data_IF_813880596534
#
_entry.id   IF_813880596534
#
_cell.length_a   1.000
_cell.length_b   1.000
_cell.length_c   1.000
_cell.angle_alpha   90.00
_cell.angle_beta   90.00
_cell.angle_gamma   90.00
#
_symmetry.space_group_name_H-M   'P 1'
#
loop_
_entity.id
_entity.type
_entity.pdbx_description
1 polymer ?
#
# COMPACT_ATOMS: atom_id res chain seq x y z
N UNK A 1 10.71 -20.57 2.06
CA UNK A 1 10.74 -18.96 1.90
C UNK A 1 11.68 -18.84 0.51
N UNK A 2 11.93 -18.17 -0.18
CA UNK A 2 13.05 -18.53 -1.64
C UNK A 2 13.81 -17.45 -1.31
N UNK A 3 14.93 -17.67 -1.26
CA UNK A 3 16.28 -17.11 -1.77
C UNK A 3 16.21 -15.47 -1.94
N UNK A 4 15.01 -15.43 -2.51
CA UNK A 4 15.02 -13.80 -3.16
C UNK A 4 14.07 -13.12 -2.38
N UNK A 5 13.11 -13.95 -1.23
CA UNK A 5 11.98 -13.26 -0.61
C UNK A 5 13.28 -12.65 0.77
N UNK A 6 14.18 -13.47 0.84
CA UNK A 6 15.56 -13.47 1.94
C UNK A 6 15.99 -12.10 1.40
N UNK A 7 16.76 -12.08 0.38
CA UNK A 7 17.42 -10.72 0.13
C UNK A 7 16.84 -9.69 0.37
N UNK A 8 15.47 -9.30 -0.31
CA UNK A 8 15.04 -8.51 -0.19
C UNK A 8 14.51 -8.06 1.39
N UNK A 9 13.86 -8.77 2.25
CA UNK A 9 13.79 -9.08 3.59
C UNK A 9 15.01 -7.85 4.70
N UNK A 10 16.29 -9.07 3.98
CA UNK A 10 17.35 -8.02 4.43
C UNK A 10 18.00 -6.64 4.09
N UNK A 11 17.58 -6.20 2.82
CA UNK A 11 17.52 -4.58 2.35
C UNK A 11 16.79 -4.06 2.78
N UNK A 12 14.96 -4.07 3.11
CA UNK A 12 14.35 -3.38 3.65
C UNK A 12 14.61 -2.98 4.94
N UNK A 13 15.41 -4.15 5.87
CA UNK A 13 15.57 -4.18 7.37
C UNK A 13 16.33 -3.28 7.54
N UNK A 14 17.57 -2.97 6.66
CA UNK A 14 18.80 -1.87 6.50
C UNK A 14 18.39 -0.84 6.02
N UNK A 15 17.63 -0.69 4.84
CA UNK A 15 17.12 0.20 4.07
C UNK A 15 15.86 1.13 5.20
N UNK A 16 15.26 0.19 5.69
CA UNK A 16 14.37 1.36 6.99
C UNK A 16 15.44 2.23 8.13
N UNK A 17 16.65 2.12 8.24
CA UNK A 17 17.56 3.34 8.93
C UNK A 17 17.23 4.58 8.21
N UNK A 18 17.40 4.45 6.77
CA UNK A 18 17.56 5.91 5.93
C UNK A 18 16.14 6.27 5.18
N UNK A 19 15.20 5.33 5.45
CA UNK A 19 14.09 5.54 4.75
C UNK A 19 13.23 6.52 4.85
N UNK A 20 13.14 6.94 5.94
CA UNK A 20 12.03 7.89 6.66
C UNK A 20 12.97 9.58 6.31
N UNK A 21 14.60 9.58 5.86
CA UNK A 21 15.24 10.82 6.13
C UNK A 21 15.13 10.94 4.06
N UNK A 22 14.90 9.46 3.53
CA UNK A 22 14.85 9.68 1.98
C UNK A 22 13.52 10.13 1.79
N UNK A 23 12.69 9.85 1.95
CA UNK A 23 11.14 10.29 1.72
C UNK A 23 11.27 11.76 2.15
N UNK A 24 11.43 12.12 3.52
CA UNK A 24 11.33 13.67 3.99
C UNK A 24 12.17 14.42 2.67
N UNK A 25 13.20 13.92 2.49
CA UNK A 25 13.98 14.94 1.44
C UNK A 25 13.50 14.89 0.09
N UNK A 26 12.55 13.99 -0.49
CA UNK A 26 11.81 13.71 -1.55
C UNK A 26 10.11 14.25 -1.97
N UNK A 27 9.74 13.85 -0.80
CA UNK A 27 8.48 14.14 -0.67
C UNK A 27 8.08 14.86 -0.01
N UNK A 28 8.92 15.70 0.93
CA UNK A 28 8.01 16.66 1.90
C UNK A 28 6.79 17.26 2.29
N UNK A 29 6.41 17.62 1.21
CA UNK A 29 5.20 18.54 0.79
C UNK A 29 3.84 17.61 0.21
N UNK A 30 4.69 16.42 -0.57
CA UNK A 30 3.15 15.62 -1.45
C UNK A 30 2.79 14.46 -0.12
N UNK A 31 3.41 13.88 -0.06
CA UNK A 31 3.27 12.69 0.56
C UNK A 31 2.12 13.18 2.15
N UNK A 32 2.01 14.17 2.29
CA UNK A 32 0.84 14.07 3.29
C UNK A 32 -0.43 14.66 2.80
N UNK A 33 -0.41 14.97 1.79
CA UNK A 33 -1.37 15.12 0.85
C UNK A 33 -2.00 13.98 -0.03
N UNK A 34 -1.24 13.44 -0.83
CA UNK A 34 -1.40 11.86 -1.22
C UNK A 34 -2.06 10.84 -0.16
N UNK A 35 -0.88 10.75 1.32
CA UNK A 35 -2.14 10.10 2.45
C UNK A 35 -3.55 10.66 2.61
N UNK A 36 -3.49 11.67 2.90
CA UNK A 36 -4.89 12.41 3.28
C UNK A 36 -5.68 12.23 2.41
N UNK A 37 -5.34 12.63 0.96
CA UNK A 37 -6.48 11.88 0.17
C UNK A 37 -6.61 10.31 -0.15
N UNK A 38 -5.87 9.38 0.23
CA UNK A 38 -6.11 8.00 0.28
C UNK A 38 -6.85 8.00 1.36
N UNK A 39 -7.06 8.39 2.52
CA UNK A 39 -7.93 7.91 3.81
C UNK A 39 -9.04 9.05 3.25
N UNK A 40 -9.61 10.09 2.70
CA UNK A 40 -10.25 10.94 2.46
C UNK A 40 -11.48 9.67 1.15
N UNK A 41 -10.61 8.89 0.60
CA UNK A 41 -11.30 8.07 -0.92
C UNK A 41 -11.05 6.85 -0.59
N UNK A 42 -10.94 6.89 1.20
CA UNK A 42 -11.57 5.07 1.90
C UNK A 42 -12.75 5.24 1.87
N UNK A 43 -13.35 6.37 2.43
CA UNK A 43 -15.07 6.40 3.19
C UNK A 43 -15.81 5.17 3.08
N UNK A 44 -15.96 4.38 4.53
CA UNK A 44 -15.86 3.45 4.80
C UNK A 44 -17.46 3.40 5.16
N UNK A 45 -18.31 4.01 4.23
CA UNK A 45 -19.95 3.73 4.06
C UNK A 45 -20.77 4.03 5.15
N UNK A 46 -20.27 5.59 5.53
CA UNK A 46 -20.77 5.69 7.09
C UNK A 46 -20.21 5.06 8.53
N UNK A 47 -19.77 4.28 8.51
CA UNK A 47 -18.93 3.14 9.46
C UNK A 47 -18.26 4.08 10.47
N UNK A 48 -18.68 4.52 11.66
CA UNK A 48 -18.35 5.43 12.68
C UNK A 48 -16.47 4.38 12.61
N UNK A 49 -17.10 2.97 13.17
CA UNK A 49 -15.37 2.33 13.59
C UNK A 49 -15.15 1.05 12.77
N UNK A 50 -14.88 1.32 11.54
CA UNK A 50 -14.39 0.87 10.53
C UNK A 50 -12.74 -0.38 10.86
N UNK A 51 -13.15 -1.19 10.33
CA UNK A 51 -11.81 -2.42 10.88
C UNK A 51 -10.76 -1.98 9.30
N UNK A 52 -9.21 -1.58 9.04
CA UNK A 52 -8.53 -0.97 8.52
C UNK A 52 -7.69 -2.06 8.73
N UNK A 53 -6.78 -2.36 7.16
CA UNK A 53 -5.95 -3.06 7.14
C UNK A 53 -4.67 -2.37 5.55
N UNK A 54 -3.76 -2.17 6.58
CA UNK A 54 -2.44 -1.46 5.06
C UNK A 54 -1.53 -2.55 5.06
N UNK A 55 -1.48 -2.70 3.77
CA UNK A 55 -0.57 -4.19 3.64
C UNK A 55 0.51 -3.47 2.77
N UNK A 56 1.83 -3.68 3.61
CA UNK A 56 3.33 -3.64 2.88
C UNK A 56 3.20 -2.20 3.77
N UNK A 57 2.80 -1.95 4.67
CA UNK A 57 2.63 -0.91 5.52
C UNK A 57 3.89 0.22 6.09
N UNK A 58 4.79 -0.90 5.44
CA UNK A 58 6.31 0.18 6.05
C UNK A 58 6.35 0.65 7.15
N UNK A 59 6.66 1.64 7.26
CA UNK A 59 7.24 2.74 8.70
C UNK A 59 5.69 3.08 8.95
N UNK A 60 4.71 2.69 8.49
CA UNK A 60 3.07 2.86 9.16
C UNK A 60 2.18 4.19 8.79
N UNK A 61 3.02 5.29 8.09
CA UNK A 61 2.36 6.57 7.35
C UNK A 61 1.41 6.18 7.00
N UNK A 62 0.39 5.54 6.57
CA UNK A 62 -0.56 5.62 6.00
C UNK A 62 -1.55 5.01 6.91
N UNK A 63 -1.26 3.83 8.07
CA UNK A 63 -2.31 3.43 9.30
C UNK A 63 -2.36 4.47 9.96
N UNK A 64 -0.59 5.11 10.42
CA UNK A 64 -1.06 6.28 11.11
C UNK A 64 -2.41 6.99 11.04
N UNK A 65 -2.02 7.40 9.78
CA UNK A 65 -3.25 8.39 9.20
C UNK A 65 -4.79 7.85 9.35
N UNK A 66 -4.82 6.21 8.80
CA UNK A 66 -6.33 6.33 9.36
C UNK A 66 -6.95 6.40 10.75
N UNK A 67 -4.88 5.80 11.50
CA UNK A 67 -5.65 5.84 13.18
C UNK A 67 -5.85 7.47 13.81
N UNK A 68 -5.31 8.20 12.91
CA UNK A 68 -6.08 9.61 13.18
C UNK A 68 -7.25 9.93 13.03
N UNK A 69 -7.79 9.65 11.73
CA UNK A 69 -8.98 9.94 11.34
C UNK A 69 -10.10 9.09 12.05
N UNK A 70 -10.01 7.91 12.22
CA UNK A 70 -10.88 6.98 12.93
C UNK A 70 -10.09 6.66 14.42
N UNK A 71 -10.08 7.19 15.26
CA UNK A 71 -9.38 6.65 16.31
C UNK A 71 -9.56 5.59 17.52
N UNK A 72 -11.17 5.69 17.27
CA UNK A 72 -11.47 4.64 17.74
C UNK A 72 -11.56 2.85 16.95
N UNK A 73 -11.40 3.08 15.37
CA UNK A 73 -11.29 1.62 14.70
C UNK A 73 -9.50 0.57 14.73
N UNK A 74 -10.49 -0.49 14.45
CA UNK A 74 -9.46 -1.08 14.65
C UNK A 74 -8.29 -1.10 13.39
N UNK A 75 -7.28 -0.70 13.99
CA UNK A 75 -6.09 -0.38 12.98
C UNK A 75 -4.90 -1.46 12.49
N UNK A 76 -4.60 -1.50 11.77
CA UNK A 76 -3.84 -3.31 11.44
C UNK A 76 -2.82 -2.59 10.59
N UNK A 77 -1.31 -2.53 10.67
CA UNK A 77 -0.50 -2.73 10.04
C UNK A 77 0.33 -3.83 9.31
N UNK A 78 0.58 -4.27 8.16
CA UNK A 78 1.55 -5.68 7.88
C UNK A 78 1.83 -5.72 7.02
N UNK A 79 3.21 -5.89 7.19
CA UNK A 79 4.48 -5.59 6.47
C UNK A 79 5.36 -7.24 6.65
N UNK A 80 6.28 -7.37 5.74
CA UNK A 80 7.05 -8.70 5.81
C UNK A 80 8.52 -7.89 6.33
N UNK A 81 8.90 -6.66 6.80
CA UNK A 81 10.24 -6.31 7.22
C UNK A 81 10.09 -5.87 8.79
N UNK A 82 10.82 -6.88 9.14
CA UNK A 82 11.00 -6.38 11.04
C UNK A 82 11.18 -5.04 11.30
N UNK A 83 12.14 -4.60 10.34
CA UNK A 83 12.84 -3.42 10.41
C UNK A 83 11.86 -2.16 10.65
N UNK A 84 11.04 -2.31 8.81
CA UNK A 84 9.89 -1.36 9.00
C UNK A 84 9.20 -0.93 9.93
N UNK A 85 8.20 -2.08 10.37
CA UNK A 85 7.45 -2.30 11.51
C UNK A 85 8.20 -1.62 12.58
N UNK A 86 9.45 -1.74 12.94
CA UNK A 86 9.97 -1.18 14.67
C UNK A 86 9.92 0.06 13.98
N UNK A 87 9.90 0.80 12.90
CA UNK A 87 10.33 2.13 12.84
C UNK A 87 8.80 2.55 13.01
N UNK A 88 7.64 1.99 12.26
CA UNK A 88 6.43 2.12 12.41
C UNK A 88 5.64 2.45 14.01
N UNK A 89 6.03 1.39 14.73
CA UNK A 89 6.06 1.03 16.06
C UNK A 89 6.10 2.41 16.77
N UNK A 90 7.87 2.65 16.86
CA UNK A 90 8.16 3.96 17.27
C UNK A 90 7.42 5.56 16.91
N UNK A 91 6.58 5.40 15.65
CA UNK A 91 5.88 6.58 15.62
C UNK A 91 4.26 6.42 15.92
N UNK A 92 4.20 5.40 15.94
CA UNK A 92 2.79 5.16 17.04
C UNK A 92 2.75 4.80 18.92
N UNK A 93 3.43 5.08 19.23
CA UNK A 93 3.41 4.52 20.63
C UNK A 93 2.27 5.45 21.60
N UNK A 94 1.55 6.02 20.74
CA UNK A 94 0.35 6.47 21.99
C UNK A 94 -1.22 5.96 20.97
N UNK A 95 -0.99 4.86 20.26
CA UNK A 95 -2.08 4.34 18.99
C UNK A 95 -1.84 2.86 18.99
N UNK A 96 -3.66 2.69 19.19
CA UNK A 96 -4.13 1.60 19.51
C UNK A 96 -4.03 0.60 17.84
N UNK A 97 -3.23 0.66 17.08
CA UNK A 97 -2.67 0.23 15.81
C UNK A 97 -1.40 -1.22 16.22
N UNK A 98 -2.38 -2.32 15.20
CA UNK A 98 -1.67 -3.31 15.59
C UNK A 98 -0.88 -3.79 14.16
N UNK A 99 0.47 -3.99 14.78
CA UNK A 99 1.93 -4.00 13.68
C UNK A 99 1.76 -5.60 13.86
N UNK A 100 1.87 -6.76 12.65
CA UNK A 100 2.15 -7.66 12.40
C UNK A 100 3.28 -7.76 11.03
N UNK A 101 4.39 -8.72 11.66
CA UNK A 101 4.84 -9.48 10.55
C UNK A 101 4.64 -10.36 9.54
N UNK A 102 5.01 -10.43 8.16
CA UNK A 102 3.85 -11.39 7.54
C UNK A 102 4.21 -11.24 5.69
N UNK A 103 4.07 -12.34 5.32
CA UNK A 103 4.05 -12.05 3.74
C UNK A 103 2.41 -11.68 2.90
N UNK A 104 2.50 -10.51 2.21
CA UNK A 104 1.21 -10.20 1.43
C UNK A 104 0.04 -11.31 0.95
N UNK A 105 1.23 -12.44 0.78
CA UNK A 105 0.83 -13.43 -0.48
C UNK A 105 0.01 -14.58 0.78
N UNK A 106 0.06 -14.38 1.87
CA UNK A 106 -0.54 -15.40 3.04
C UNK A 106 -0.85 -14.41 3.93
N UNK A 107 -1.94 -13.83 3.99
CA UNK A 107 -2.23 -13.43 5.18
C UNK A 107 -3.13 -13.83 6.30
N UNK A 108 -2.88 -13.67 7.67
CA UNK A 108 -3.38 -14.41 8.37
C UNK A 108 -4.62 -14.11 9.20
N UNK A 109 -6.20 -13.63 8.37
CA UNK A 109 -7.01 -13.13 8.54
C UNK A 109 -8.22 -13.94 8.47
N UNK A 110 -8.96 -13.91 8.71
CA UNK A 110 -10.66 -14.29 8.31
C UNK A 110 -10.59 -13.98 6.93
N UNK A 111 -11.68 -14.50 6.11
CA UNK A 111 -12.58 -13.42 5.24
C UNK A 111 -13.23 -12.90 5.39
N UNK A 112 -13.91 -11.62 5.17
CA UNK A 112 -14.57 -10.76 5.37
C UNK A 112 -14.32 -10.05 6.93
N UNK A 113 -12.91 -9.82 6.78
CA UNK A 113 -12.82 -9.09 8.44
C UNK A 113 -12.49 -7.59 8.34
N UNK A 114 -12.28 -6.98 7.44
CA UNK A 114 -12.21 -5.49 7.17
C UNK A 114 -12.78 -4.77 5.90
N UNK A 115 -13.31 -3.65 6.28
CA UNK A 115 -13.63 -2.81 5.83
C UNK A 115 -13.25 -2.27 4.56
N UNK A 116 -11.74 -1.50 4.83
CA UNK A 116 -10.59 -1.52 4.24
C UNK A 116 -9.44 -1.81 4.05
N UNK A 117 -9.16 -2.00 2.89
CA UNK A 117 -7.50 -2.94 2.60
C UNK A 117 -6.75 -1.69 2.27
N UNK A 118 -6.03 -1.74 2.40
CA UNK A 118 -4.77 -0.71 1.65
C UNK A 118 -3.45 -0.97 1.24
N UNK A 119 -2.81 -0.76 0.14
CA UNK A 119 -1.95 -0.93 0.02
C UNK A 119 -1.08 0.26 -0.93
N UNK A 120 -0.07 1.15 -0.51
CA UNK A 120 0.30 2.23 -0.86
C UNK A 120 2.11 2.13 -0.98
N UNK A 121 2.17 2.45 -2.63
CA UNK A 121 3.80 2.22 -3.53
C UNK A 121 4.29 1.27 -3.65
N UNK A 122 3.64 0.02 -3.37
CA UNK A 122 4.27 -1.70 -2.62
C UNK A 122 3.98 -2.84 -3.92
N UNK A 123 3.17 -2.67 -4.69
CA UNK A 123 2.50 -3.77 -5.75
C UNK A 123 3.93 -3.56 -6.35
N UNK A 124 3.87 -2.60 -6.94
CA UNK A 124 4.78 -2.63 -8.07
C UNK A 124 6.70 -3.73 -7.58
N UNK A 125 6.64 -3.56 -6.52
CA UNK A 125 7.88 -4.27 -6.30
C UNK A 125 7.22 -5.77 -5.86
N UNK A 126 6.10 -5.96 -5.74
CA UNK A 126 6.30 -7.66 -5.64
C UNK A 126 6.45 -7.98 -7.30
N UNK A 127 6.75 -9.27 -7.17
CA UNK A 127 6.79 -9.93 -8.50
C UNK A 127 5.23 -10.69 -8.75
N UNK A 128 4.99 -10.81 -10.01
CA UNK A 128 3.92 -10.93 -10.94
C UNK A 128 2.93 -11.59 -10.06
N UNK A 129 3.63 -13.05 -10.08
CA UNK A 129 3.07 -14.33 -9.28
C UNK A 129 2.40 -13.56 -7.52
N UNK A 130 3.08 -13.02 -7.07
CA UNK A 130 3.15 -12.86 -5.48
C UNK A 130 1.83 -11.64 -5.49
N UNK A 131 2.32 -10.30 -6.57
CA UNK A 131 1.33 -9.57 -6.46
C UNK A 131 -0.27 -10.36 -6.75
N UNK A 132 -0.62 -10.97 -7.64
CA UNK A 132 -1.92 -11.71 -8.42
C UNK A 132 -2.16 -12.55 -6.76
N UNK A 133 -1.85 -13.02 -6.02
CA UNK A 133 -1.47 -13.98 -5.01
C UNK A 133 -2.09 -12.69 -3.90
N UNK A 134 -1.55 -11.88 -3.46
CA UNK A 134 -1.58 -10.66 -2.65
C UNK A 134 -2.78 -10.10 -2.79
N UNK A 135 -3.34 -9.59 -4.24
CA UNK A 135 -4.53 -9.34 -4.75
C UNK A 135 -6.01 -10.15 -4.38
N UNK A 136 -5.72 -11.45 -4.67
CA UNK A 136 -6.91 -12.12 -4.58
C UNK A 136 -6.56 -12.55 -2.73
N UNK A 137 -6.25 -12.47 -2.04
CA UNK A 137 -6.25 -12.24 -0.61
C UNK A 137 -6.60 -11.11 0.13
N UNK A 138 -6.52 -10.13 -0.81
CA UNK A 138 -7.18 -8.75 -0.15
C UNK A 138 -8.50 -8.47 -0.57
N UNK A 139 -8.76 -9.48 -2.01
CA UNK A 139 -10.27 -9.56 -2.07
C UNK A 139 -11.03 -10.58 -1.06
N UNK A 140 -10.77 -11.59 -0.58
CA UNK A 140 -10.96 -12.45 0.16
C UNK A 140 -11.25 -11.60 1.73
N UNK A 141 -10.48 -10.83 2.19
CA UNK A 141 -10.25 -10.31 3.49
C UNK A 141 -11.25 -8.95 3.00
N UNK A 142 -11.63 -8.34 2.35
CA UNK A 142 -12.08 -7.41 2.69
C UNK A 142 -14.12 -7.86 2.63
N UNK A 143 -14.62 -7.10 2.86
CA UNK A 143 -15.97 -7.34 3.45
C UNK A 143 -16.73 -6.80 1.94
N UNK A 144 -18.00 -7.45 2.13
CA UNK A 144 -18.86 -7.37 0.91
C UNK A 144 -18.90 -5.84 0.41
N UNK A 145 -19.29 -5.23 1.50
CA UNK A 145 -19.04 -3.35 1.15
C UNK A 145 -18.15 -2.89 1.45
N UNK A 146 -17.14 -3.45 1.74
CA UNK A 146 -15.64 -2.61 1.46
C UNK A 146 -15.26 -2.39 0.54
N UNK A 147 -13.54 -1.42 0.40
CA UNK A 147 -13.24 -1.07 -0.38
C UNK A 147 -11.37 -1.40 -0.17
N UNK A 148 -10.85 -2.09 -1.44
CA UNK A 148 -9.08 -2.55 -1.75
C UNK A 148 -8.94 -0.87 -2.43
N UNK A 149 -8.15 -0.34 -1.84
CA UNK A 149 -7.31 1.06 -2.11
C UNK A 149 -5.85 0.89 -2.42
N UNK A 150 -5.48 0.62 -3.38
CA UNK A 150 -4.31 0.81 -3.63
C UNK A 150 -3.60 2.00 -4.63
N UNK A 151 -2.57 2.77 -4.06
CA UNK A 151 -1.97 3.70 -4.48
C UNK A 151 -0.84 3.33 -4.97
N UNK A 152 -0.70 3.77 -6.56
CA UNK A 152 0.97 3.46 -7.51
C UNK A 152 1.16 4.97 -8.01
N UNK A 153 2.68 4.97 -8.21
CA UNK A 153 3.40 6.04 -8.54
C UNK A 153 2.45 6.47 -10.16
N UNK A 154 2.56 7.71 -10.44
CA UNK A 154 2.14 7.97 -12.17
C UNK A 154 2.83 8.57 -12.67
N UNK A 155 3.02 8.15 -13.67
CA UNK A 155 4.33 8.08 -14.84
C UNK A 155 4.87 9.61 -14.97
N UNK A 156 5.57 10.05 -14.84
CA UNK A 156 5.94 11.70 -15.52
C UNK A 156 5.79 11.65 -16.53
N UNK A 157 5.07 12.83 -16.90
CA UNK A 157 4.95 13.85 -18.37
C UNK A 157 6.28 14.03 -18.96
N UNK A 158 6.95 14.59 -18.13
CA UNK A 158 8.35 15.55 -18.09
C UNK A 158 9.59 14.60 -18.69
N UNK A 159 10.42 14.27 -19.98
CA UNK A 159 11.01 13.61 -20.40
C UNK A 159 12.20 13.56 -19.66
N UNK A 160 12.66 14.16 -18.86
CA UNK A 160 14.20 14.21 -18.25
C UNK A 160 13.71 13.44 -16.68
N UNK A 161 12.33 13.66 -15.86
CA UNK A 161 11.91 12.90 -14.90
C UNK A 161 11.56 11.64 -15.27
N UNK A 162 10.85 11.65 -16.29
CA UNK A 162 10.39 10.01 -16.86
C UNK A 162 11.77 9.36 -17.05
N UNK A 163 12.99 9.65 -17.14
CA UNK A 163 14.05 8.89 -17.52
C UNK A 163 14.87 8.37 -15.82
N UNK A 164 14.52 9.33 -14.99
CA UNK A 164 15.14 9.18 -13.68
C UNK A 164 14.01 7.95 -13.22
N UNK A 165 12.37 8.09 -13.08
CA UNK A 165 11.43 7.36 -12.76
C UNK A 165 12.09 5.89 -13.20
N UNK A 166 12.22 5.47 -14.64
CA UNK A 166 12.28 4.55 -15.49
C UNK A 166 13.46 3.85 -14.32
N UNK A 167 14.52 4.33 -14.71
CA UNK A 167 15.85 4.00 -13.73
C UNK A 167 15.59 3.59 -12.18
N UNK A 168 14.57 4.16 -11.54
CA UNK A 168 14.43 4.11 -10.19
C UNK A 168 13.27 2.55 -10.21
N UNK A 169 12.24 2.76 -11.35
CA UNK A 169 11.78 1.29 -11.13
C UNK A 169 12.28 0.55 -11.45
N UNK A 170 13.43 0.26 -12.19
CA UNK A 170 14.22 -0.69 -13.12
C UNK A 170 14.92 -1.46 -11.72
N UNK A 171 15.61 -0.21 -10.69
CA UNK A 171 16.43 -0.81 -9.88
C UNK A 171 15.73 -1.03 -8.53
N UNK A 172 14.49 -0.69 -7.73
CA UNK A 172 13.99 -0.90 -6.95
C UNK A 172 12.92 -2.02 -6.91
N UNK A 173 12.29 -1.71 -8.04
CA UNK A 173 10.91 -2.54 -8.24
C UNK A 173 11.51 -3.89 -8.65
N UNK A 174 10.42 -5.19 -9.00
CA UNK A 174 10.08 -6.53 -9.70
C UNK A 174 11.01 -5.91 -11.10
N UNK A 175 11.54 -7.19 -11.66
CA UNK A 175 11.35 -7.22 -13.19
C UNK A 175 10.63 -6.74 -13.91
N UNK A 176 8.79 -6.64 -13.79
CA UNK A 176 7.93 -6.11 -14.49
C UNK A 176 6.94 -5.18 -13.51
N UNK A 177 7.90 -4.49 -13.07
CA UNK A 177 7.37 -3.32 -11.89
C UNK A 177 7.12 -2.04 -13.16
N UNK A 178 7.94 -1.61 -14.16
CA UNK A 178 7.64 -0.75 -15.22
C UNK A 178 6.40 -0.97 -15.75
N UNK A 179 6.20 -2.64 -16.48
CA UNK A 179 5.27 -2.78 -16.76
C UNK A 179 3.63 -2.63 -16.25
N UNK A 180 3.51 -3.23 -14.83
CA UNK A 180 2.48 -2.94 -14.26
C UNK A 180 2.60 -1.61 -13.29
N UNK A 181 3.23 -0.56 -12.91
CA UNK A 181 2.59 0.75 -13.21
C UNK A 181 2.03 1.50 -14.69
N UNK A 182 3.17 1.47 -15.37
CA UNK A 182 2.59 1.82 -17.06
C UNK A 182 1.13 0.86 -17.17
N UNK A 183 0.38 0.03 -16.85
CA UNK A 183 -0.56 -0.62 -17.02
C UNK A 183 -1.79 -0.31 -16.92
N UNK A 184 -2.69 -0.38 -17.04
CA UNK A 184 -4.08 -0.56 -17.38
C UNK A 184 -4.77 -0.98 -16.22
N UNK A 185 -6.21 -1.17 -15.90
CA UNK A 185 -6.71 -1.74 -14.62
C UNK A 185 -7.24 -3.01 -14.78
N UNK A 186 -7.00 -3.77 -16.40
CA UNK A 186 -7.11 -5.17 -16.78
C UNK A 186 -6.44 -6.02 -15.37
N UNK A 187 -5.26 -5.86 -14.51
CA UNK A 187 -5.23 -6.59 -14.03
C UNK A 187 -5.82 -7.11 -12.52
N UNK A 188 -6.71 -5.84 -12.32
CA UNK A 188 -7.57 -5.82 -11.43
C UNK A 188 -8.89 -6.19 -11.47
N UNK A 189 -9.39 -5.95 -12.54
CA UNK A 189 -10.70 -6.29 -13.53
C UNK A 189 -10.55 -7.45 -13.58
N UNK A 190 -9.79 -8.50 -13.69
CA UNK A 190 -9.42 -10.02 -13.41
C UNK A 190 -10.22 -10.66 -12.48
N UNK A 191 -9.52 -9.86 -10.86
CA UNK A 191 -10.21 -9.73 -10.02
C UNK A 191 -11.82 -9.66 -9.37
N UNK A 192 -11.71 -8.13 -9.40
CA UNK A 192 -12.56 -6.96 -8.61
C UNK A 192 -13.95 -7.13 -9.48
N UNK A 193 -14.62 -7.22 -9.89
CA UNK A 193 -15.76 -7.04 -10.12
C UNK A 193 -16.12 -5.33 -10.82
N UNK A 194 -15.96 -4.57 -9.89
CA UNK A 194 -15.90 -3.11 -9.62
C UNK A 194 -14.29 -2.49 -9.23
N UNK A 195 -13.87 -1.51 -10.38
CA UNK A 195 -12.96 -1.29 -10.28
C UNK A 195 -12.64 0.28 -10.73
N UNK A 196 -11.83 1.49 -10.31
CA UNK A 196 -12.16 2.42 -10.53
C UNK A 196 -10.75 3.48 -9.93
N UNK A 197 -10.76 4.52 -11.21
CA UNK A 197 -9.45 4.68 -11.11
C UNK A 197 -9.35 6.69 -10.83
N UNK A 198 -8.94 7.38 -9.69
CA UNK A 198 -8.46 8.51 -9.51
C UNK A 198 -6.95 9.18 -9.84
N UNK A 199 -6.75 9.98 -9.28
CA UNK A 199 -5.36 10.62 -9.58
C UNK A 199 -5.67 11.09 -8.45
N UNK A 200 -4.42 11.26 -7.43
CA UNK A 200 -4.59 12.28 -6.77
C UNK A 200 -3.77 13.49 -7.06
N UNK A 201 -4.41 15.10 -5.79
CA UNK A 201 -4.46 16.65 -6.04
C UNK A 201 -2.33 16.58 -7.03
N UNK A 202 -2.09 16.32 -6.62
CA UNK A 202 -0.59 16.20 -7.51
C UNK A 202 -0.06 15.90 -8.63
N UNK A 203 -1.23 14.71 -8.96
CA UNK A 203 -0.93 14.46 -10.10
C UNK A 203 0.13 13.18 -10.14
N UNK A 204 0.89 13.05 -8.62
CA UNK A 204 1.79 12.10 -8.96
C UNK A 204 2.00 10.62 -8.82
N UNK A 205 0.30 10.35 -8.33
CA UNK A 205 -0.19 9.25 -7.58
C UNK A 205 -1.09 8.55 -8.66
N UNK A 206 -1.36 7.84 -8.61
CA UNK A 206 -2.85 7.19 -9.20
C UNK A 206 -3.35 6.32 -7.99
N UNK A 207 -5.13 6.24 -7.73
CA UNK A 207 -5.52 5.44 -6.49
C UNK A 207 -6.83 4.55 -7.46
N UNK A 208 -6.51 3.61 -7.74
CA UNK A 208 -7.51 2.29 -7.88
C UNK A 208 -7.98 1.93 -7.10
N UNK A 209 -9.48 2.15 -6.86
CA UNK A 209 -10.29 1.46 -5.84
C UNK A 209 -11.55 0.22 -6.41
N UNK A 210 -10.67 -0.59 -5.38
CA UNK A 210 -11.90 -2.38 -6.06
C UNK A 210 -12.33 -2.56 -4.86
N UNK A 211 -13.78 -2.78 -5.80
CA UNK A 211 -15.02 -3.08 -4.46
C UNK A 211 -15.38 -4.64 -5.20
N UNK A 212 -16.07 -5.40 -4.22
CA UNK A 212 -16.68 -6.59 -4.77
C UNK A 212 -17.83 -6.75 -5.11
N UNK A 213 -18.87 -5.69 -4.93
CA UNK A 213 -20.32 -5.68 -5.62
C UNK A 213 -20.10 -4.30 -6.42
N UNK A 214 -21.08 -4.31 -7.29
CA UNK A 214 -21.31 -3.11 -8.03
C UNK A 214 -22.27 -2.14 -6.79
#
# INVERSE_FOLDING_TARGET
MSRVRTGRRIYYNVFSYVYDAFVNLHARRDAGDTRNFLVEMADPEGKTYPAILDICCGTGAVIAAFANRYPESVTVGYDFSRGMLRKAQNKQESRKTTLIEGDAAALPFADESFDVVTCSHALYELKRRTRQTALWEMKRIIRSNGAVLLMEHEVPHHPLIKILFNIRMMSMGSTDALEFVKGGLDPFRRIFPNVSLCHSPTGKSKLIVCRKHS
#
